data_IF_219768037177
#
_entry.id   IF_219768037177
#
_cell.length_a   1.000
_cell.length_b   1.000
_cell.length_c   1.000
_cell.angle_alpha   90.00
_cell.angle_beta   90.00
_cell.angle_gamma   90.00
#
_symmetry.space_group_name_H-M   'P 1'
#
loop_
_entity.id
_entity.type
_entity.pdbx_description
1 polymer ?
#
# COMPACT_ATOMS: atom_id res chain seq x y z
N UNK A 1 -21.88 -25.72 -51.42
CA UNK A 1 -22.53 -25.94 -49.44
C UNK A 1 -21.31 -25.52 -48.87
N UNK A 2 -21.43 -24.18 -47.80
CA UNK A 2 -20.18 -23.80 -47.04
C UNK A 2 -20.68 -24.94 -45.38
N UNK A 3 -19.49 -25.25 -45.40
CA UNK A 3 -19.19 -26.05 -43.93
C UNK A 3 -19.18 -24.73 -43.13
N UNK A 4 -20.09 -25.02 -41.39
CA UNK A 4 -19.67 -23.90 -40.67
C UNK A 4 -19.20 -24.73 -39.28
N UNK A 5 -18.02 -25.10 -39.13
CA UNK A 5 -16.96 -25.67 -38.19
C UNK A 5 -17.78 -25.17 -36.86
N UNK A 6 -17.45 -23.68 -36.86
CA UNK A 6 -17.47 -23.28 -35.54
C UNK A 6 -18.84 -23.27 -34.79
N UNK A 7 -20.05 -24.18 -35.25
CA UNK A 7 -21.16 -24.08 -35.14
C UNK A 7 -21.70 -25.84 -34.47
N UNK A 8 -20.80 -26.44 -35.03
CA UNK A 8 -20.76 -28.01 -35.24
C UNK A 8 -19.56 -28.33 -34.16
N UNK A 9 -18.66 -27.76 -33.32
CA UNK A 9 -17.85 -28.13 -32.52
C UNK A 9 -18.43 -28.65 -31.35
N UNK A 10 -18.86 -29.35 -30.85
CA UNK A 10 -19.33 -29.76 -29.63
C UNK A 10 -18.60 -29.69 -28.56
N UNK A 11 -19.01 -29.00 -27.51
CA UNK A 11 -18.37 -27.67 -26.62
C UNK A 11 -17.46 -28.94 -25.74
N UNK A 12 -16.56 -28.97 -25.83
CA UNK A 12 -15.11 -29.93 -25.63
C UNK A 12 -15.06 -29.19 -23.81
N UNK A 13 -15.68 -30.31 -22.84
CA UNK A 13 -15.60 -30.38 -21.82
C UNK A 13 -15.18 -29.10 -20.72
N UNK A 14 -15.32 -28.02 -21.02
CA UNK A 14 -15.64 -26.77 -20.24
C UNK A 14 -16.05 -25.58 -21.70
N UNK A 15 -17.18 -25.40 -21.18
CA UNK A 15 -18.21 -24.38 -21.45
C UNK A 15 -17.62 -22.75 -21.41
N UNK A 16 -17.81 -22.03 -22.15
CA UNK A 16 -17.49 -20.63 -22.18
C UNK A 16 -17.56 -20.35 -20.62
N UNK A 17 -18.52 -20.67 -20.33
CA UNK A 17 -19.18 -19.64 -19.12
C UNK A 17 -18.52 -20.76 -17.66
N UNK A 18 -18.09 -21.91 -17.75
CA UNK A 18 -17.15 -21.89 -16.96
C UNK A 18 -15.94 -21.47 -16.69
N UNK A 19 -15.29 -21.44 -17.93
CA UNK A 19 -13.70 -20.32 -18.20
C UNK A 19 -14.29 -19.07 -17.61
N UNK A 20 -15.73 -18.04 -17.68
CA UNK A 20 -15.85 -17.24 -17.13
C UNK A 20 -15.84 -17.01 -15.40
N UNK A 21 -16.53 -18.61 -15.06
CA UNK A 21 -16.60 -18.46 -13.50
C UNK A 21 -15.39 -18.70 -12.97
N UNK A 22 -14.73 -19.37 -13.42
CA UNK A 22 -13.26 -19.79 -12.71
C UNK A 22 -12.47 -18.19 -12.97
N UNK A 23 -12.05 -16.94 -13.97
CA UNK A 23 -11.97 -16.02 -13.84
C UNK A 23 -12.59 -15.32 -13.13
N UNK A 24 -14.15 -15.08 -13.05
CA UNK A 24 -14.66 -14.40 -11.99
C UNK A 24 -14.10 -14.99 -10.17
N UNK A 25 -13.76 -16.09 -10.23
CA UNK A 25 -13.72 -16.69 -8.67
C UNK A 25 -12.24 -16.58 -8.49
N UNK A 26 -11.25 -16.82 -9.52
CA UNK A 26 -9.93 -15.85 -9.30
C UNK A 26 -9.78 -14.46 -9.25
N UNK A 27 -10.85 -13.73 -9.47
CA UNK A 27 -10.86 -12.15 -9.53
C UNK A 27 -11.11 -11.69 -8.01
N UNK A 28 -12.68 -12.80 -7.60
CA UNK A 28 -12.88 -12.60 -6.14
C UNK A 28 -11.80 -12.71 -5.09
N UNK A 29 -11.07 -13.91 -5.18
CA UNK A 29 -9.91 -14.25 -4.50
C UNK A 29 -8.96 -13.58 -4.34
N UNK A 30 -8.37 -12.56 -5.36
CA UNK A 30 -7.55 -12.01 -5.73
C UNK A 30 -7.84 -10.30 -4.45
N UNK A 31 -9.17 -9.88 -4.93
CA UNK A 31 -9.49 -8.81 -4.39
C UNK A 31 -9.88 -8.68 -3.03
N UNK A 32 -9.88 -10.65 -1.82
CA UNK A 32 -9.93 -10.62 -0.88
C UNK A 32 -8.44 -10.44 0.07
N UNK A 33 -7.51 -10.80 -0.77
CA UNK A 33 -6.27 -10.18 -0.86
C UNK A 33 -5.76 -9.57 -0.74
N UNK A 34 -5.94 -8.69 -1.79
CA UNK A 34 -5.62 -6.98 -1.91
C UNK A 34 -6.32 -6.17 -0.29
N UNK A 35 -7.83 -6.90 -0.50
CA UNK A 35 -9.04 -6.13 0.96
C UNK A 35 -7.89 -6.68 2.10
N UNK A 36 -7.16 -7.73 2.36
CA UNK A 36 -6.40 -8.15 3.63
C UNK A 36 -4.90 -7.56 3.92
N UNK A 37 -4.84 -6.81 2.71
CA UNK A 37 -3.36 -6.85 2.93
C UNK A 37 -3.29 -4.84 3.20
N UNK A 38 -4.81 -3.98 3.84
CA UNK A 38 -4.56 -3.14 3.89
C UNK A 38 -5.04 -2.82 5.29
N UNK A 39 -4.70 -3.99 6.64
CA UNK A 39 -4.97 -3.63 7.86
C UNK A 39 -4.29 -2.77 8.45
N UNK A 40 -2.68 -2.65 8.35
CA UNK A 40 -1.82 -2.31 8.95
C UNK A 40 -1.90 -0.48 8.93
N UNK A 41 -0.94 0.09 9.70
CA UNK A 41 -0.96 1.47 9.59
C UNK A 41 0.12 1.71 8.18
N UNK A 42 -1.04 2.75 7.35
CA UNK A 42 -0.12 3.20 5.69
C UNK A 42 1.53 3.88 6.36
N UNK A 43 1.92 3.89 5.59
CA UNK A 43 3.10 4.20 5.37
C UNK A 43 3.42 5.80 5.40
N UNK A 44 2.63 6.76 5.66
CA UNK A 44 2.50 7.54 6.37
C UNK A 44 1.78 8.39 7.52
N UNK A 45 0.85 7.08 8.15
CA UNK A 45 0.47 6.78 9.49
C UNK A 45 1.66 6.97 10.76
N UNK A 46 1.30 7.67 11.46
CA UNK A 46 1.82 7.87 13.11
C UNK A 46 2.27 6.39 13.66
N UNK A 47 4.09 5.68 13.81
CA UNK A 47 4.17 5.06 14.35
C UNK A 47 3.60 4.59 15.76
N UNK A 48 2.95 3.53 15.99
CA UNK A 48 2.24 2.55 17.01
C UNK A 48 3.05 2.52 18.21
N UNK A 49 4.52 2.74 18.06
CA UNK A 49 5.49 3.25 18.78
C UNK A 49 6.32 4.39 18.81
N UNK A 50 7.53 4.73 19.99
CA UNK A 50 8.27 5.87 19.83
C UNK A 50 9.50 5.01 18.90
N UNK A 51 9.95 5.57 17.99
CA UNK A 51 10.47 5.84 17.14
C UNK A 51 12.46 5.74 18.32
N UNK A 52 13.21 4.47 17.44
CA UNK A 52 14.67 5.04 18.43
C UNK A 52 15.17 6.34 17.68
N UNK A 53 16.21 6.37 18.26
CA UNK A 53 17.21 7.73 17.59
C UNK A 53 17.20 7.55 15.88
N UNK A 54 17.86 6.35 16.13
CA UNK A 54 18.35 5.40 14.46
C UNK A 54 17.26 5.54 13.63
N UNK A 55 16.21 4.72 13.89
CA UNK A 55 14.83 4.68 13.18
C UNK A 55 14.64 6.48 12.90
N UNK A 56 14.33 6.85 13.22
CA UNK A 56 13.74 8.77 13.54
C UNK A 56 14.84 9.05 12.77
N UNK A 57 16.10 9.31 12.64
CA UNK A 57 17.13 9.37 11.03
C UNK A 57 16.86 8.89 9.90
N UNK A 58 16.47 7.11 10.08
CA UNK A 58 15.91 6.86 8.39
C UNK A 58 14.37 7.34 8.31
N UNK A 59 13.54 7.15 9.13
CA UNK A 59 12.23 7.77 8.59
C UNK A 59 12.70 9.13 8.15
N UNK A 60 13.19 10.14 8.53
CA UNK A 60 13.74 11.55 8.04
C UNK A 60 14.16 11.64 6.95
N UNK A 61 15.02 10.41 6.40
CA UNK A 61 15.80 10.01 5.40
C UNK A 61 14.29 9.49 4.26
N UNK A 62 14.35 8.47 4.62
CA UNK A 62 12.73 7.77 3.55
C UNK A 62 11.70 9.20 3.29
N UNK A 63 11.55 9.86 4.10
CA UNK A 63 10.42 11.33 3.83
C UNK A 63 10.80 12.41 4.04
N UNK A 64 12.14 12.62 2.99
CA UNK A 64 12.35 13.62 2.79
C UNK A 64 11.43 14.45 1.98
N UNK A 65 10.53 13.99 1.14
CA UNK A 65 9.55 14.45 0.38
C UNK A 65 8.77 15.14 0.71
N UNK A 66 8.23 14.49 1.50
CA UNK A 66 6.85 14.62 2.65
C UNK A 66 7.28 16.02 3.25
N UNK A 67 6.11 16.94 3.87
CA UNK A 67 6.05 17.83 4.75
C UNK A 67 5.85 17.27 6.37
N UNK A 68 6.03 18.10 7.07
CA UNK A 68 5.99 17.33 8.91
C UNK A 68 4.15 17.34 8.82
N UNK A 69 3.75 18.19 8.18
CA UNK A 69 1.92 18.73 8.70
C UNK A 69 1.14 17.08 8.21
N UNK A 70 1.80 16.91 6.36
CA UNK A 70 0.72 15.82 6.16
C UNK A 70 1.87 14.63 6.30
N UNK A 71 2.78 14.69 6.89
CA UNK A 71 3.21 13.21 7.47
C UNK A 71 3.19 13.12 9.15
N UNK A 72 2.08 12.34 9.31
CA UNK A 72 2.41 11.91 10.88
C UNK A 72 3.97 11.30 11.13
N UNK A 73 4.30 9.94 10.83
CA UNK A 73 5.58 9.35 10.55
C UNK A 73 6.80 10.49 10.75
N UNK A 74 6.74 11.08 10.16
CA UNK A 74 7.80 12.52 9.99
C UNK A 74 7.72 13.16 10.89
N UNK A 75 6.30 13.81 11.27
CA UNK A 75 6.41 14.32 12.40
C UNK A 75 6.68 14.17 13.81
N UNK A 76 6.46 12.62 14.03
CA UNK A 76 7.16 11.90 15.17
C UNK A 76 8.40 11.29 15.21
N UNK A 77 9.50 11.05 14.26
CA UNK A 77 10.43 10.75 13.61
C UNK A 77 11.41 12.38 14.18
N UNK A 78 10.66 13.39 13.50
CA UNK A 78 11.40 15.13 14.45
C UNK A 78 11.50 15.02 15.53
N UNK A 79 10.09 14.85 16.38
CA UNK A 79 10.20 15.04 18.03
C UNK A 79 10.82 14.24 18.17
N UNK A 80 10.90 13.18 17.98
CA UNK A 80 12.39 12.10 18.51
C UNK A 80 13.55 12.52 18.64
N UNK A 81 14.35 13.07 17.48
CA UNK A 81 15.27 13.63 17.36
C UNK A 81 15.59 15.22 17.74
N UNK A 82 14.63 15.95 18.12
CA UNK A 82 14.82 17.24 18.90
C UNK A 82 14.75 16.67 20.46
N UNK A 83 13.95 15.41 20.98
CA UNK A 83 14.10 15.68 22.19
C UNK A 83 16.01 15.30 22.63
N UNK A 84 16.15 14.06 21.74
CA UNK A 84 17.91 13.52 21.82
C UNK A 84 19.17 14.71 21.72
N UNK A 85 18.68 15.86 20.97
CA UNK A 85 19.46 16.85 21.23
C UNK A 85 19.90 17.18 19.60
N UNK A 86 19.53 15.78 18.74
CA UNK A 86 20.11 15.85 17.37
C UNK A 86 19.57 16.18 16.07
N UNK A 87 18.88 17.10 16.16
CA UNK A 87 17.76 18.29 16.00
C UNK A 87 17.49 19.72 16.15
N UNK A 88 18.02 20.50 15.63
CA UNK A 88 17.08 22.00 16.53
C UNK A 88 16.10 22.60 15.09
N UNK A 89 15.17 22.51 15.54
CA UNK A 89 14.29 23.35 14.68
C UNK A 89 14.48 25.00 14.58
N UNK A 90 14.34 25.37 13.20
CA UNK A 90 14.08 26.56 12.70
C UNK A 90 12.91 27.32 13.73
N UNK A 91 13.46 28.29 14.64
CA UNK A 91 12.54 29.03 15.12
C UNK A 91 11.28 29.85 14.10
N UNK A 92 12.23 30.59 13.03
CA UNK A 92 11.72 31.11 12.20
C UNK A 92 10.43 30.35 11.11
N UNK A 93 10.47 29.16 11.58
CA UNK A 93 9.92 28.68 10.50
C UNK A 93 8.77 27.52 11.25
N UNK A 94 8.44 27.95 12.81
CA UNK A 94 7.27 27.56 13.51
C UNK A 94 5.76 28.20 13.73
N UNK A 95 5.91 29.38 12.98
CA UNK A 95 4.67 29.75 12.69
C UNK A 95 4.08 29.65 11.56
#
# INVERSE_FOLDING_TARGET
MGFNWWREAEPDGMSVQEIVDRVQAEWRAERRRVESHGTGPGPHDAPDQPLTVSDAHWTMQRHRGCRIQDCPRKAAARQVLIAAGRMSPDPAREY
#
